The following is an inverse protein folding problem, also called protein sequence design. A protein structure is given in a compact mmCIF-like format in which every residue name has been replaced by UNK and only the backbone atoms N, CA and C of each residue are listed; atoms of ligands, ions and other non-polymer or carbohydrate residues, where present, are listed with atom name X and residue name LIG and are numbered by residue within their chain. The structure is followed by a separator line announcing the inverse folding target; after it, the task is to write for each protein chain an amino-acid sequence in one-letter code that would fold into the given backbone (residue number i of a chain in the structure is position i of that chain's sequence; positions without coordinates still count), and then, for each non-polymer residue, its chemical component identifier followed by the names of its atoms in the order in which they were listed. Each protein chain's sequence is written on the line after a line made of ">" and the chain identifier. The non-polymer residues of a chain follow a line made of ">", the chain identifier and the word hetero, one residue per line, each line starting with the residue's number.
data_IF_056286924295
#
_entry.id   IF_056286924295
#
_cell.length_a   1.000
_cell.length_b   1.000
_cell.length_c   1.000
_cell.angle_alpha   90.00
_cell.angle_beta   90.00
_cell.angle_gamma   90.00
#
_symmetry.space_group_name_H-M   'P 1'
#
loop_
_entity.id
_entity.type
_entity.pdbx_description
1 polymer ?
#
# COMPACT_ATOMS: atom_id res chain seq x y z
N UNK A 1 -2.08 -15.38 5.53
CA UNK A 1 -1.55 -14.62 4.56
C UNK A 1 -0.97 -13.75 3.76
N UNK A 2 -0.44 -14.72 3.54
CA UNK A 2 0.85 -14.55 2.23
C UNK A 2 0.23 -14.51 0.79
N UNK A 3 -0.52 -15.59 1.02
CA UNK A 3 -1.56 -15.80 -0.49
C UNK A 3 -2.57 -14.86 -0.39
N UNK A 4 -2.52 -14.01 0.10
CA UNK A 4 -3.44 -12.81 -0.37
C UNK A 4 -3.26 -11.81 -1.08
N UNK A 5 -1.61 -11.57 -0.57
CA UNK A 5 -0.85 -10.58 -1.25
C UNK A 5 -0.57 -11.10 -2.33
N UNK A 6 -0.08 -10.72 -3.77
CA UNK A 6 1.27 -10.12 -4.93
C UNK A 6 2.41 -10.13 -4.64
N UNK A 7 3.05 -10.66 -3.42
CA UNK A 7 4.96 -10.54 -3.02
C UNK A 7 5.08 -9.65 -3.83
N UNK A 8 5.76 -10.50 -4.74
CA UNK A 8 6.37 -10.10 -6.09
C UNK A 8 6.49 -8.68 -6.84
N UNK A 9 4.80 -8.60 -6.67
CA UNK A 9 4.41 -7.14 -7.46
C UNK A 9 5.00 -5.85 -6.08
N UNK A 10 4.55 -6.22 -5.03
CA UNK A 10 4.70 -5.52 -3.71
C UNK A 10 6.05 -5.22 -3.75
N UNK A 11 6.94 -6.20 -3.60
CA UNK A 11 8.53 -5.42 -3.36
C UNK A 11 9.27 -4.96 -4.46
N UNK A 12 8.80 -5.49 -5.73
CA UNK A 12 9.02 -4.41 -6.94
C UNK A 12 8.76 -3.20 -6.65
N UNK A 13 7.63 -2.76 -6.19
CA UNK A 13 6.96 -1.37 -5.95
C UNK A 13 7.26 -0.49 -4.59
N UNK A 14 7.69 -1.71 -3.68
CA UNK A 14 8.45 -1.36 -2.25
C UNK A 14 10.27 -0.73 -2.46
N UNK A 15 10.55 -1.66 -2.91
CA UNK A 15 12.12 -0.95 -3.44
C UNK A 15 11.95 0.15 -4.16
N UNK A 16 10.44 0.43 -5.30
CA UNK A 16 11.06 1.44 -6.15
C UNK A 16 10.71 3.01 -4.91
N UNK A 17 9.61 2.59 -4.23
CA UNK A 17 9.58 3.57 -3.22
C UNK A 17 10.59 3.82 -2.03
N UNK A 18 11.17 3.03 -2.12
CA UNK A 18 12.30 2.88 -0.86
C UNK A 18 13.64 3.75 -1.93
N UNK A 19 13.58 3.99 -3.11
CA UNK A 19 14.72 4.66 -3.79
C UNK A 19 14.41 6.04 -4.05
N UNK A 20 12.70 6.15 -3.81
CA UNK A 20 12.00 7.26 -3.94
C UNK A 20 12.67 8.40 -2.53
N UNK A 21 12.14 7.81 -1.49
CA UNK A 21 12.82 8.13 -0.13
C UNK A 21 14.08 8.64 -0.31
N UNK A 22 15.33 7.82 -0.47
CA UNK A 22 16.55 7.98 -0.75
C UNK A 22 16.90 8.90 -1.35
N UNK A 23 16.07 9.23 -2.44
CA UNK A 23 16.45 10.58 -3.50
C UNK A 23 15.71 11.72 -2.74
N UNK A 24 14.46 12.04 -1.43
CA UNK A 24 14.49 13.25 -1.05
C UNK A 24 14.77 13.17 -0.14
N UNK A 25 15.67 12.60 0.30
CA UNK A 25 16.22 12.39 1.76
C UNK A 25 17.86 13.41 1.35
N UNK A 26 18.08 12.81 0.04
CA UNK A 26 19.54 13.69 -0.64
C UNK A 26 19.03 15.39 -0.99
N UNK A 27 17.79 15.40 -1.95
CA UNK A 27 17.38 16.78 -1.68
C UNK A 27 17.09 17.42 -0.53
N UNK A 28 17.10 16.78 0.70
CA UNK A 28 17.41 18.19 1.45
C UNK A 28 18.40 19.06 1.98
N UNK A 29 19.90 17.96 1.70
CA UNK A 29 21.02 18.61 1.55
C UNK A 29 21.58 19.50 0.42
N UNK A 30 20.56 19.21 -0.90
CA UNK A 30 20.84 19.63 -2.06
C UNK A 30 19.71 21.54 -1.94
N UNK A 31 20.75 22.43 -2.84
CA UNK A 31 19.95 23.52 -3.00
C UNK A 31 18.55 23.31 -3.98
N UNK A 32 17.83 22.37 -4.06
CA UNK A 32 16.70 22.08 -4.48
C UNK A 32 15.29 22.59 -3.70
N UNK A 33 14.62 23.00 -4.90
CA UNK A 33 13.19 24.27 -4.32
C UNK A 33 12.31 23.29 -3.90
N UNK A 34 12.03 23.88 -2.48
CA UNK A 34 10.61 23.26 -1.76
C UNK A 34 9.49 22.90 -2.36
N UNK A 35 9.04 23.45 -3.34
CA UNK A 35 7.94 22.91 -3.74
C UNK A 35 8.47 22.08 -5.07
N UNK A 36 9.73 21.43 -5.51
CA UNK A 36 10.27 20.30 -6.16
C UNK A 36 10.15 18.95 -5.10
N UNK A 37 10.77 19.62 -3.87
CA UNK A 37 10.89 18.46 -2.74
C UNK A 37 9.41 18.25 -2.06
N UNK A 38 8.35 18.56 -2.34
CA UNK A 38 7.06 18.09 -1.36
C UNK A 38 6.20 17.22 -3.43
N UNK A 39 7.08 18.01 -4.00
CA UNK A 39 6.37 17.16 -5.31
C UNK A 39 6.71 15.45 -5.38
N UNK A 40 8.01 15.34 -4.90
CA UNK A 40 8.68 14.05 -4.71
C UNK A 40 7.89 13.62 -3.58
N UNK A 41 7.78 14.15 -2.47
CA UNK A 41 6.62 13.39 -1.42
C UNK A 41 5.55 13.02 -1.56
N UNK A 42 5.25 14.15 -2.17
CA UNK A 42 3.39 13.75 -3.03
C UNK A 42 3.45 12.38 -3.62
N UNK A 43 4.88 11.60 -4.76
CA UNK A 43 4.87 11.09 -5.74
C UNK A 43 5.14 9.78 -4.78
N UNK A 44 6.02 9.89 -3.76
CA UNK A 44 6.28 8.77 -2.66
C UNK A 44 5.08 8.38 -2.27
N UNK A 45 4.01 9.09 -1.59
CA UNK A 45 2.71 8.98 -0.61
C UNK A 45 1.82 8.15 -1.81
N UNK A 46 1.61 9.04 -3.14
CA UNK A 46 0.76 8.18 -3.92
C UNK A 46 1.58 6.60 -4.49
N UNK A 47 2.81 6.26 -4.62
CA UNK A 47 3.22 4.85 -4.66
C UNK A 47 2.75 3.78 -3.32
N UNK A 48 2.94 4.60 -2.26
CA UNK A 48 2.45 3.92 -1.16
C UNK A 48 0.74 3.51 -1.33
N UNK A 49 0.40 4.62 -1.30
CA UNK A 49 -1.24 4.31 -1.75
C UNK A 49 -1.46 3.52 -2.46
N UNK A 50 -0.60 3.18 -3.75
CA UNK A 50 -1.12 2.38 -4.58
C UNK A 50 -0.60 0.57 -4.48
N UNK A 51 0.22 0.36 -3.70
CA UNK A 51 0.77 -0.51 -2.88
C UNK A 51 -0.27 -1.25 -1.79
N UNK A 52 -1.31 -0.36 -0.95
CA UNK A 52 -2.15 -0.38 -0.21
C UNK A 52 -3.43 -1.03 -1.14
N UNK A 53 -3.97 -0.25 -2.32
CA UNK A 53 -4.88 -0.92 -3.58
C UNK A 53 -4.65 -2.15 -3.81
N UNK A 54 -2.91 -2.58 -3.92
CA UNK A 54 -2.74 -4.07 -4.81
C UNK A 54 -3.14 -4.84 -3.63
N UNK A 55 -2.72 -4.69 -2.14
CA UNK A 55 -2.99 -5.18 -1.00
C UNK A 55 -4.55 -5.72 -0.85
N UNK A 56 -5.73 -4.82 -0.84
CA UNK A 56 -6.87 -4.41 -1.00
C UNK A 56 -7.40 -5.46 -1.57
N UNK A 57 -7.23 -5.19 -3.54
CA UNK A 57 -7.61 -6.28 -4.40
C UNK A 57 -7.04 -7.91 -3.72
N UNK A 58 -5.57 -7.91 -3.63
CA UNK A 58 -5.77 -9.60 -3.07
C UNK A 58 -6.76 -9.82 -2.28
N UNK A 59 -6.89 -9.19 -1.35
CA UNK A 59 -7.69 -9.96 0.24
C UNK A 59 -9.35 -9.83 -0.17
N UNK A 60 -9.26 -8.90 -1.09
CA UNK A 60 -10.92 -9.46 -1.71
C UNK A 60 -10.78 -11.17 -2.59
N UNK A 61 -10.05 -10.77 -3.30
CA UNK A 61 -9.96 -11.70 -4.33
C UNK A 61 -9.91 -13.49 -3.86
N UNK A 62 -8.79 -13.13 -2.92
CA UNK A 62 -7.99 -14.09 -2.03
C UNK A 62 -8.72 -14.70 -0.69
N UNK A 63 -8.41 -14.10 0.02
CA UNK A 63 -8.65 -14.01 1.12
C UNK A 63 -10.11 -14.12 1.79
N UNK A 64 -11.13 -13.20 1.25
CA UNK A 64 -12.41 -13.32 1.70
C UNK A 64 -13.19 -14.49 0.82
N UNK A 65 -13.16 -14.16 -0.62
CA UNK A 65 -13.56 -15.59 -1.14
C UNK A 65 -13.11 -16.40 -0.52
N UNK A 66 -12.15 -16.65 0.30
CA UNK A 66 -12.01 -18.15 0.65
C UNK A 66 -12.73 -18.48 1.96
N UNK A 67 -12.21 -17.00 2.83
CA UNK A 67 -13.20 -17.06 3.93
C UNK A 67 -14.71 -17.71 4.09
N UNK A 68 -15.19 -16.94 3.15
CA UNK A 68 -16.57 -16.91 3.07
C UNK A 68 -17.07 -18.47 2.35
N UNK A 69 -15.80 -19.06 1.48
CA UNK A 69 -16.31 -20.69 1.29
C UNK A 69 -16.37 -21.80 2.51
N UNK A 70 -15.50 -20.98 3.34
CA UNK A 70 -14.94 -22.01 4.25
C UNK A 70 -15.96 -22.12 5.88
N UNK A 71 -17.08 -21.38 5.82
CA UNK A 71 -17.58 -20.64 6.29
C UNK A 71 -17.83 -20.02 7.81
N UNK A 72 -16.72 -18.89 7.85
CA UNK A 72 -16.64 -17.86 9.09
C UNK A 72 -16.76 -16.70 8.29
N UNK A 73 -18.05 -16.41 7.93
CA UNK A 73 -18.45 -15.33 7.44
C UNK A 73 -18.46 -13.84 8.14
N UNK A 74 -18.80 -14.01 9.20
CA UNK A 74 -18.67 -13.11 10.25
C UNK A 74 -17.78 -12.43 10.61
N UNK A 75 -16.68 -13.31 11.00
CA UNK A 75 -15.16 -13.24 11.67
C UNK A 75 -13.96 -12.02 9.65
N UNK A 76 -14.39 -13.00 8.77
CA UNK A 76 -13.91 -12.50 7.25
C UNK A 76 -14.55 -10.78 7.33
N UNK A 77 -15.99 -10.50 7.47
CA UNK A 77 -17.00 -9.52 7.49
C UNK A 77 -15.95 -8.21 8.37
N UNK A 78 -15.54 -8.98 9.64
CA UNK A 78 -15.34 -7.83 10.52
C UNK A 78 -13.82 -7.63 10.36
N UNK A 79 -12.95 -8.15 9.63
CA UNK A 79 -11.69 -8.03 9.70
C UNK A 79 -11.49 -7.40 7.96
N UNK A 80 -12.55 -7.49 7.20
CA UNK A 80 -12.79 -6.59 5.84
C UNK A 80 -12.92 -5.03 6.45
N UNK A 81 -13.82 -5.18 7.20
CA UNK A 81 -13.87 -3.54 7.05
C UNK A 81 -12.97 -2.96 8.41
N UNK A 82 -11.92 -3.77 8.99
CA UNK A 82 -10.77 -3.39 9.26
C UNK A 82 -10.00 -2.74 8.54
N UNK A 83 -9.96 -3.43 7.46
CA UNK A 83 -9.06 -3.50 6.21
C UNK A 83 -9.70 -2.15 5.38
N UNK A 84 -10.38 -2.11 5.09
CA UNK A 84 -11.27 -0.60 4.34
C UNK A 84 -11.09 0.22 5.05
N UNK A 85 -10.81 0.31 6.56
CA UNK A 85 -11.07 1.50 7.49
C UNK A 85 -9.78 1.99 7.23
N UNK A 86 -8.67 1.12 7.50
CA UNK A 86 -7.34 1.53 7.20
C UNK A 86 -6.76 1.93 6.29
N UNK A 87 -7.64 1.81 4.74
CA UNK A 87 -6.82 1.85 3.57
C UNK A 87 -7.96 3.27 3.32
N UNK A 88 -8.77 3.45 3.50
CA UNK A 88 -9.43 4.59 3.95
C UNK A 88 -8.73 5.90 4.43
N UNK A 89 -8.12 5.49 5.42
CA UNK A 89 -7.10 6.53 6.30
C UNK A 89 -5.93 7.01 5.97
N UNK A 90 -5.51 6.09 4.52
CA UNK A 90 -4.00 6.42 4.38
C UNK A 90 -4.08 7.71 3.12
N UNK A 91 -5.13 8.13 3.18
CA UNK A 91 -4.91 9.80 2.50
C UNK A 91 -5.21 10.72 3.14
#
# INVERSE_FOLDING_TARGET
>A
MKQCMDAENLHRRLRTIVGQVQAIDRMVDEDVPCEDVLAQIHAAKAALNKCGGVIMQGHIQHCIRDGLQHGDADRIIANFAKAVERFANMN
#
